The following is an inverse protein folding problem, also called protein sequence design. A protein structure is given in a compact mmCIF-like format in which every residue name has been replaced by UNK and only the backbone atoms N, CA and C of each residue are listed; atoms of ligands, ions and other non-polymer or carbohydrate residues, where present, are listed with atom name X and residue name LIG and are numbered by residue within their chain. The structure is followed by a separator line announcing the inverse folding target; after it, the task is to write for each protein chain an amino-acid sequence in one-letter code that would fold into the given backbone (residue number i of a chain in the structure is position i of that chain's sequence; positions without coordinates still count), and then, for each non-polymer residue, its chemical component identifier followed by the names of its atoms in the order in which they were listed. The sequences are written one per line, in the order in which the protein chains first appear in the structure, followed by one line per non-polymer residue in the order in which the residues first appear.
data_IF_229451822829
#
_entry.id   IF_229451822829
#
_cell.length_a   1.000
_cell.length_b   1.000
_cell.length_c   1.000
_cell.angle_alpha   90.00
_cell.angle_beta   90.00
_cell.angle_gamma   90.00
#
_symmetry.space_group_name_H-M   'P 1'
#
loop_
_entity.id
_entity.type
_entity.pdbx_description
1 polymer ?
#
# COMPACT_ATOMS: atom_id res chain seq x y z
N UNK A 1 -5.39 7.18 -2.86
CA UNK A 1 -5.70 5.83 -2.20
C UNK A 1 -6.55 6.04 -0.63
N UNK A 2 -7.18 5.96 0.09
CA UNK A 2 -7.11 5.54 1.60
C UNK A 2 -8.08 4.48 2.22
N UNK A 3 -7.72 3.86 3.15
CA UNK A 3 -8.24 2.67 4.00
C UNK A 3 -8.35 2.86 5.14
N UNK A 4 -9.82 2.88 6.00
CA UNK A 4 -9.71 3.24 7.47
C UNK A 4 -10.36 2.24 7.89
N UNK A 5 -9.77 1.85 8.79
CA UNK A 5 -10.50 0.66 9.71
C UNK A 5 -11.38 1.36 11.03
N UNK A 6 -12.49 0.72 11.42
CA UNK A 6 -13.42 1.14 11.85
C UNK A 6 -13.89 0.32 13.10
N UNK A 7 -13.12 -0.81 13.10
CA UNK A 7 -13.02 -1.85 13.97
C UNK A 7 -12.28 -2.83 13.72
N UNK A 8 -12.34 -4.04 14.53
CA UNK A 8 -11.22 -5.29 13.80
C UNK A 8 -11.97 -5.52 12.69
N UNK A 9 -13.26 -5.45 12.65
CA UNK A 9 -13.70 -6.62 11.54
C UNK A 9 -14.24 -5.44 10.57
N UNK A 10 -14.35 -4.01 10.46
CA UNK A 10 -15.04 -3.52 9.33
C UNK A 10 -14.02 -1.84 9.34
N UNK A 11 -14.07 -1.65 8.01
CA UNK A 11 -13.42 -0.76 7.03
C UNK A 11 -13.73 -0.20 5.59
N UNK A 12 -13.24 1.08 6.00
CA UNK A 12 -13.49 2.01 4.05
C UNK A 12 -12.31 1.63 4.15
N UNK A 13 -12.97 1.18 2.27
CA UNK A 13 -11.68 1.31 0.82
C UNK A 13 -12.38 2.73 0.32
N UNK A 14 -11.05 3.97 -0.17
CA UNK A 14 -11.83 5.15 -1.14
C UNK A 14 -10.60 4.74 -2.19
N UNK A 15 -11.25 4.71 -3.85
CA UNK A 15 -10.25 4.84 -4.10
C UNK A 15 -10.47 6.45 -4.93
N UNK A 16 -10.05 7.73 -5.34
CA UNK A 16 -9.95 8.74 -6.32
C UNK A 16 -8.77 8.75 -7.28
N UNK A 17 -9.29 9.24 -8.36
CA UNK A 17 -9.36 9.13 -9.78
C UNK A 17 -8.73 10.88 -9.60
N UNK A 18 -7.56 11.45 -9.29
CA UNK A 18 -7.94 13.05 -9.78
C UNK A 18 -7.57 13.43 -10.45
N UNK A 19 -7.15 12.76 -11.67
CA UNK A 19 -6.78 13.14 -13.20
C UNK A 19 -8.36 13.71 -13.39
N UNK A 20 -9.20 12.61 -13.19
CA UNK A 20 -10.82 12.55 -13.67
C UNK A 20 -11.48 13.29 -12.55
N UNK A 21 -10.96 13.69 -11.69
CA UNK A 21 -12.60 13.67 -10.54
C UNK A 21 -13.00 12.95 -10.01
N UNK A 22 -12.89 11.47 -10.57
CA UNK A 22 -14.15 10.25 -10.18
C UNK A 22 -13.88 9.57 -9.06
N UNK A 23 -14.70 9.38 -7.93
CA UNK A 23 -14.23 8.87 -6.72
C UNK A 23 -15.17 7.71 -6.29
N UNK A 24 -14.54 6.11 -6.08
CA UNK A 24 -15.48 5.84 -5.59
C UNK A 24 -15.11 4.60 -3.96
N UNK A 25 -16.23 4.62 -3.17
CA UNK A 25 -15.83 3.85 -1.97
C UNK A 25 -16.27 2.78 -2.16
N UNK A 26 -15.44 1.91 -1.24
CA UNK A 26 -16.42 -0.14 -0.84
C UNK A 26 -16.49 -0.09 0.74
N UNK A 27 -17.44 0.02 1.28
CA UNK A 27 -17.86 -0.37 3.03
C UNK A 27 -17.53 -2.13 3.37
N UNK A 28 -17.06 -2.49 3.86
CA UNK A 28 -16.86 -3.66 5.01
C UNK A 28 -17.68 -3.73 6.20
N UNK A 29 -18.53 -3.62 6.18
CA UNK A 29 -19.32 -3.44 7.51
C UNK A 29 -18.95 -5.05 8.16
N UNK A 30 -18.77 -6.26 8.01
CA UNK A 30 -17.94 -7.27 8.39
C UNK A 30 -17.24 -8.28 7.57
N UNK A 31 -15.91 -8.06 7.70
CA UNK A 31 -14.58 -8.79 7.11
C UNK A 31 -14.54 -9.92 7.61
N UNK A 32 -14.23 -10.98 6.77
CA UNK A 32 -14.22 -12.37 6.51
C UNK A 32 -13.36 -13.17 7.73
N UNK A 33 -12.75 -11.88 8.32
CA UNK A 33 -11.69 -12.41 9.16
C UNK A 33 -11.34 -11.05 10.19
N UNK A 34 -10.83 -10.92 11.35
CA UNK A 34 -10.15 -9.40 12.51
C UNK A 34 -8.75 -9.47 11.97
N UNK A 35 -8.68 -8.40 11.20
CA UNK A 35 -7.40 -7.60 12.13
C UNK A 35 -6.74 -6.68 12.59
N UNK A 36 -5.44 -7.58 12.76
CA UNK A 36 -4.67 -6.91 14.11
C UNK A 36 -4.01 -5.42 14.51
N UNK A 37 -4.12 -4.75 13.29
CA UNK A 37 -4.15 -3.63 13.32
C UNK A 37 -2.83 -3.13 13.37
N UNK A 38 -1.77 -3.90 12.89
CA UNK A 38 -0.19 -4.11 13.59
C UNK A 38 0.34 -3.47 12.61
N UNK A 39 -0.08 -3.43 11.51
CA UNK A 39 0.85 -2.98 9.95
C UNK A 39 0.19 -2.42 9.46
N UNK A 40 0.84 -0.99 8.62
CA UNK A 40 0.45 -0.31 7.54
C UNK A 40 1.50 -0.45 6.45
N UNK A 41 1.32 -0.21 5.17
CA UNK A 41 2.14 -0.75 4.22
C UNK A 41 1.40 0.30 2.84
N UNK A 42 2.67 0.41 2.13
CA UNK A 42 2.20 1.41 0.96
C UNK A 42 3.43 0.02 -0.75
N UNK A 43 2.49 -0.67 -0.93
CA UNK A 43 3.03 -2.22 -1.95
C UNK A 43 2.49 -1.74 -2.95
N UNK A 44 4.29 -2.47 -4.15
CA UNK A 44 3.74 -2.43 -5.51
C UNK A 44 4.15 -3.83 -5.78
N UNK A 45 3.15 -4.62 -5.89
CA UNK A 45 2.88 -5.97 -5.99
C UNK A 45 3.19 -6.74 -6.94
N UNK A 46 3.17 -8.12 -7.30
CA UNK A 46 3.47 -8.81 -7.88
C UNK A 46 2.49 -10.16 -7.11
N UNK A 47 1.29 -9.84 -7.93
CA UNK A 47 -0.04 -10.41 -7.21
C UNK A 47 0.14 -12.20 -7.87
N UNK A 48 -0.10 -12.88 -6.81
CA UNK A 48 -1.27 -14.29 -7.55
C UNK A 48 -2.32 -13.56 -8.45
N UNK A 49 -2.63 -15.02 -8.98
CA UNK A 49 -3.83 -15.20 -10.38
C UNK A 49 -4.39 -16.22 -9.76
N UNK A 50 -5.15 -16.66 -8.71
CA UNK A 50 -4.78 -18.45 -8.69
C UNK A 50 -4.09 -18.78 -7.53
N UNK A 51 -3.31 -19.53 -8.49
CA UNK A 51 -2.11 -20.44 -7.41
C UNK A 51 -1.25 -20.24 -8.40
N UNK A 52 -1.16 -19.13 -9.96
CA UNK A 52 0.19 -18.88 -10.08
C UNK A 52 0.25 -17.72 -9.73
N UNK A 53 1.71 -17.37 -9.75
CA UNK A 53 1.99 -15.54 -9.82
C UNK A 53 1.85 -14.88 -10.72
N UNK A 54 1.37 -13.81 -10.80
CA UNK A 54 1.24 -13.07 -12.14
C UNK A 54 2.21 -13.23 -13.23
N UNK A 55 2.59 -13.08 -14.77
CA UNK A 55 3.72 -12.13 -14.98
C UNK A 55 4.21 -11.28 -14.60
N UNK A 56 5.61 -11.03 -14.44
CA UNK A 56 5.99 -9.80 -13.94
C UNK A 56 5.91 -8.60 -14.93
N UNK A 57 5.54 -7.66 -15.22
CA UNK A 57 5.64 -6.96 -16.12
C UNK A 57 6.69 -5.69 -15.61
N UNK A 58 7.34 -4.82 -16.29
CA UNK A 58 8.49 -3.78 -15.59
C UNK A 58 7.21 -2.73 -15.71
N UNK A 59 7.38 -2.11 -14.61
CA UNK A 59 6.12 -0.65 -14.67
C UNK A 59 7.01 0.42 -14.35
N UNK A 60 8.24 0.71 -14.47
CA UNK A 60 8.73 1.70 -14.70
C UNK A 60 8.88 2.11 -13.31
N UNK A 61 8.34 3.30 -13.01
CA UNK A 61 8.16 3.78 -11.28
C UNK A 61 7.13 4.18 -11.11
N UNK A 62 6.74 4.58 -9.76
CA UNK A 62 5.87 4.32 -8.73
C UNK A 62 5.89 4.92 -7.43
N UNK A 63 5.46 6.53 -7.49
CA UNK A 63 5.90 7.05 -6.21
C UNK A 63 4.43 7.32 -5.44
N UNK A 64 4.51 6.80 -4.52
CA UNK A 64 3.04 7.13 -3.46
C UNK A 64 3.78 8.47 -3.06
N UNK A 65 2.96 9.78 -2.95
CA UNK A 65 3.15 10.81 -2.33
C UNK A 65 1.96 10.90 -1.48
N UNK A 66 2.38 11.94 -0.32
CA UNK A 66 1.13 12.38 0.84
C UNK A 66 0.91 10.69 1.40
N UNK A 67 2.16 10.05 1.55
CA UNK A 67 2.12 8.87 2.60
C UNK A 67 2.24 9.05 3.93
N UNK A 68 0.76 9.09 4.71
CA UNK A 68 0.96 9.10 5.55
C UNK A 68 -0.15 7.42 6.69
N UNK A 69 -0.36 7.62 7.95
CA UNK A 69 -0.81 6.51 8.77
C UNK A 69 -1.48 7.55 10.08
N UNK A 70 -2.73 7.72 9.63
CA UNK A 70 -3.53 8.55 11.33
C UNK A 70 -3.39 7.64 12.52
N UNK A 71 -2.79 8.16 13.27
CA UNK A 71 -3.39 7.51 14.60
C UNK A 71 -4.43 7.48 15.35
N UNK A 72 -5.22 7.25 16.29
CA UNK A 72 -6.18 7.53 17.20
C UNK A 72 -5.48 8.92 17.90
N UNK A 73 -4.55 9.27 18.18
CA UNK A 73 -4.33 10.73 18.39
C UNK A 73 -4.45 11.63 17.58
N UNK A 74 -4.69 11.65 16.60
CA UNK A 74 -4.60 12.01 15.37
C UNK A 74 -3.09 12.78 14.75
N UNK A 75 -2.34 11.97 15.55
CA UNK A 75 -0.85 12.26 15.31
C UNK A 75 -0.70 11.37 13.52
N UNK A 76 0.26 12.20 12.72
CA UNK A 76 0.74 11.48 11.32
C UNK A 76 1.91 10.54 11.38
N UNK A 77 1.78 9.81 10.87
CA UNK A 77 3.54 8.77 11.04
C UNK A 77 3.77 8.77 9.30
N UNK A 78 4.55 9.03 8.91
CA UNK A 78 5.24 9.17 7.20
C UNK A 78 6.24 7.88 7.21
N UNK A 79 6.25 7.30 6.39
CA UNK A 79 7.20 6.07 6.27
C UNK A 79 8.62 6.37 6.25
N UNK A 80 9.35 7.91 6.61
CA UNK A 80 10.81 8.42 7.16
C UNK A 80 10.71 8.66 8.66
N UNK A 81 9.57 8.70 9.16
CA UNK A 81 9.55 9.36 10.25
C UNK A 81 9.52 7.58 11.85
N UNK A 82 9.34 6.77 11.43
CA UNK A 82 9.53 5.35 12.59
C UNK A 82 10.45 4.23 11.86
N UNK A 83 11.07 4.52 10.52
CA UNK A 83 11.77 3.53 10.04
C UNK A 83 10.85 2.94 9.31
N UNK A 84 10.65 2.68 8.02
CA UNK A 84 9.55 1.72 7.04
C UNK A 84 11.06 0.29 6.83
N UNK A 85 10.29 -0.75 7.40
CA UNK A 85 10.87 -1.74 6.32
C UNK A 85 10.65 -1.85 5.06
N UNK A 86 11.86 -2.08 4.12
CA UNK A 86 11.53 -1.61 2.67
C UNK A 86 12.05 -3.18 1.71
N UNK A 87 11.16 -3.42 1.04
CA UNK A 87 10.78 -4.90 0.78
C UNK A 87 11.60 -4.74 -0.85
N UNK A 88 11.85 -5.66 -0.95
CA UNK A 88 12.68 -5.54 -2.50
C UNK A 88 11.93 -7.13 -3.41
N UNK A 89 11.53 -6.98 -4.32
CA UNK A 89 10.68 -7.70 -5.20
C UNK A 89 11.73 -8.67 -5.97
N UNK A 90 11.94 -9.89 -5.76
CA UNK A 90 13.47 -10.76 -6.62
C UNK A 90 12.28 -12.02 -7.26
N UNK A 91 12.91 -12.14 -7.95
CA UNK A 91 12.03 -13.75 -9.03
C UNK A 91 13.60 -14.59 -9.27
N UNK A 92 13.73 -15.58 -8.62
CA UNK A 92 14.96 -16.27 -8.64
C UNK A 92 16.34 -15.93 -8.74
N UNK A 93 16.31 -15.10 -7.94
CA UNK A 93 17.49 -14.33 -6.83
C UNK A 93 17.83 -12.94 -7.88
N UNK A 94 17.11 -12.80 -8.77
CA UNK A 94 17.03 -11.70 -9.85
C UNK A 94 15.74 -10.59 -9.17
N UNK A 95 16.51 -9.26 -8.75
CA UNK A 95 16.06 -7.92 -8.36
C UNK A 95 15.05 -7.30 -9.69
N UNK A 96 13.80 -7.79 -9.04
CA UNK A 96 12.54 -6.92 -9.67
C UNK A 96 12.43 -5.55 -9.49
N UNK A 97 12.00 -5.47 -8.43
CA UNK A 97 11.64 -3.74 -7.90
C UNK A 97 12.30 -3.90 -6.48
N UNK A 98 12.82 -2.30 -6.54
CA UNK A 98 13.22 -1.76 -5.10
C UNK A 98 12.60 -0.62 -5.12
N UNK A 99 12.35 -0.41 -3.19
CA UNK A 99 11.57 0.57 -3.03
C UNK A 99 12.44 1.75 -2.51
N UNK A 100 12.21 2.78 -2.29
CA UNK A 100 12.95 3.68 -1.03
C UNK A 100 12.09 4.64 -0.17
N UNK A 101 12.23 5.64 0.98
CA UNK A 101 10.97 6.09 1.17
C UNK A 101 12.02 7.54 1.37
N UNK A 102 11.26 9.14 1.25
CA UNK A 102 11.95 9.79 1.48
C UNK A 102 11.08 10.72 2.27
N UNK A 103 10.41 11.21 3.75
CA UNK A 103 9.63 11.85 4.17
C UNK A 103 8.13 11.43 3.76
N UNK A 104 7.45 11.85 3.59
CA UNK A 104 6.24 11.48 3.10
C UNK A 104 5.87 10.76 1.84
N UNK A 105 7.10 10.51 1.22
CA UNK A 105 6.76 9.90 -0.18
C UNK A 105 7.79 8.64 0.22
N UNK A 106 6.80 7.52 -1.04
CA UNK A 106 7.62 6.14 -1.45
C UNK A 106 7.78 5.83 -2.75
N UNK A 107 9.35 5.78 -3.14
CA UNK A 107 9.57 5.28 -4.67
C UNK A 107 9.90 4.09 -4.70
N UNK A 108 8.95 2.84 -5.70
CA UNK A 108 9.44 1.83 -5.94
C UNK A 108 10.04 2.11 -7.74
N UNK A 109 11.07 1.28 -7.77
CA UNK A 109 10.86 1.48 -9.66
C UNK A 109 11.80 -0.37 -9.81
N UNK A 110 10.71 -0.87 -11.06
CA UNK A 110 11.08 -2.02 -11.43
C UNK A 110 12.40 -2.01 -12.61
N UNK A 111 12.75 -3.06 -12.35
CA UNK A 111 14.10 -3.34 -13.35
C UNK A 111 13.78 -4.71 -14.74
#
# INVERSE_FOLDING_TARGET
MTLSTTSSTSAVGTLENLTTGKCTSHTWDNGPSTLCNSGAEWIVEQFFHGQDQAEFVPYGSVTFTDAYISTDSGAQITPSTKGSDVITLKNNGVVRSTCSTSKNTLTCNST
#
